data_IF_557795306434
#
_entry.id   IF_557795306434
#
_cell.length_a   1.000
_cell.length_b   1.000
_cell.length_c   1.000
_cell.angle_alpha   90.00
_cell.angle_beta   90.00
_cell.angle_gamma   90.00
#
_symmetry.space_group_name_H-M   'P 1'
#
loop_
_entity.id
_entity.type
_entity.pdbx_description
1 polymer ?
#
# COMPACT_ATOMS: atom_id res chain seq x y z
N UNK A 1 -19.79 4.91 1.09
CA UNK A 1 -18.61 4.59 2.17
C UNK A 1 -18.51 3.57 1.12
N UNK A 2 -17.40 3.20 0.72
CA UNK A 2 -16.39 2.37 0.66
C UNK A 2 -15.45 1.64 1.86
N UNK A 3 -16.27 0.56 2.39
CA UNK A 3 -16.05 0.34 3.67
C UNK A 3 -15.48 -1.88 3.48
N UNK A 4 -14.75 -1.95 4.17
CA UNK A 4 -14.22 -2.93 3.76
C UNK A 4 -13.31 -3.67 2.78
N UNK A 5 -12.89 -2.60 2.51
CA UNK A 5 -11.47 -2.65 1.61
C UNK A 5 -9.91 -3.22 2.03
N UNK A 6 -9.93 -4.17 1.99
CA UNK A 6 -8.15 -4.54 2.48
C UNK A 6 -7.60 -5.20 1.75
N UNK A 7 -8.22 -4.75 0.44
CA UNK A 7 -6.96 -4.91 -0.95
C UNK A 7 -7.07 -3.81 -2.14
N UNK A 8 -5.95 -3.26 -2.52
CA UNK A 8 -6.13 -2.55 -3.64
C UNK A 8 -5.16 -3.25 -4.63
N UNK A 9 -5.54 -3.60 -5.58
CA UNK A 9 -4.75 -4.33 -7.06
C UNK A 9 -4.67 -3.75 -8.21
N UNK A 10 -2.97 -3.05 -8.31
CA UNK A 10 -3.25 -2.61 -9.22
C UNK A 10 -2.32 -3.31 -10.32
N UNK A 11 -2.22 -4.68 -10.57
CA UNK A 11 -1.76 -5.53 -11.37
C UNK A 11 -1.96 -4.95 -12.87
N UNK A 12 -1.56 -4.86 -13.55
CA UNK A 12 -2.27 -4.79 -14.74
C UNK A 12 -1.25 -4.22 -16.12
N UNK A 13 -1.64 -4.34 -17.38
CA UNK A 13 -1.08 -3.48 -18.37
C UNK A 13 -0.43 -2.32 -18.31
N UNK A 14 0.73 -1.46 -18.11
CA UNK A 14 1.26 -0.56 -17.94
C UNK A 14 1.64 0.35 -16.49
N UNK A 15 2.11 1.50 -16.37
CA UNK A 15 2.42 1.53 -15.05
C UNK A 15 1.43 2.18 -14.43
N UNK A 16 1.13 1.93 -13.10
CA UNK A 16 -0.44 2.34 -12.08
C UNK A 16 0.07 3.57 -11.13
N UNK A 17 -0.34 4.45 -10.73
CA UNK A 17 -0.36 5.46 -10.14
C UNK A 17 -1.14 5.49 -8.80
N UNK A 18 -1.48 5.66 -7.65
CA UNK A 18 -2.16 5.85 -6.74
C UNK A 18 -1.53 6.49 -5.66
N UNK A 19 -2.84 7.15 -5.14
CA UNK A 19 -2.05 8.40 -4.17
C UNK A 19 -3.23 8.39 -3.10
N UNK A 20 -2.76 8.24 -1.74
CA UNK A 20 -3.78 8.15 -0.33
C UNK A 20 -2.72 8.23 0.57
N UNK A 21 -4.32 9.54 1.77
CA UNK A 21 -3.68 9.95 2.73
C UNK A 21 -4.24 8.67 3.83
N UNK A 22 -4.04 9.01 5.15
CA UNK A 22 -4.21 8.04 6.26
C UNK A 22 -5.57 8.15 6.72
N UNK A 23 -6.67 9.30 6.12
CA UNK A 23 -7.87 9.18 6.46
C UNK A 23 -8.70 8.53 4.98
N UNK A 24 -7.98 8.87 4.12
CA UNK A 24 -8.52 7.39 3.08
C UNK A 24 -8.31 6.35 3.38
N UNK A 25 -7.55 5.55 3.96
CA UNK A 25 -7.18 4.06 4.38
C UNK A 25 -7.81 4.18 5.35
N UNK A 26 -8.15 4.81 6.29
CA UNK A 26 -8.98 4.18 7.63
C UNK A 26 -10.13 4.18 7.38
N UNK A 27 -10.98 5.49 6.32
CA UNK A 27 -12.39 5.00 5.98
C UNK A 27 -12.45 3.95 4.78
N UNK A 28 -11.12 3.44 3.93
CA UNK A 28 -11.42 2.16 3.07
C UNK A 28 -11.47 0.80 3.84
N UNK A 29 -10.44 0.77 4.96
CA UNK A 29 -10.35 -0.33 5.52
C UNK A 29 -11.41 -1.00 6.86
N UNK A 30 -11.86 -1.93 7.18
CA UNK A 30 -12.19 -2.40 8.32
C UNK A 30 -11.59 -2.38 9.50
N UNK A 31 -12.18 -2.35 11.30
CA UNK A 31 -11.71 -2.20 12.29
C UNK A 31 -10.00 -2.68 12.19
N UNK A 32 -9.35 -3.34 11.32
CA UNK A 32 -8.35 -3.91 11.39
C UNK A 32 -7.28 -2.66 11.13
N UNK A 33 -7.49 -1.48 10.10
CA UNK A 33 -7.06 -0.31 9.85
C UNK A 33 -5.61 -0.58 8.81
N UNK A 34 -5.47 -1.65 8.28
CA UNK A 34 -4.66 -2.31 7.37
C UNK A 34 -4.97 -2.15 5.93
N UNK A 35 -4.38 -1.60 5.14
CA UNK A 35 -4.61 -1.63 3.59
C UNK A 35 -3.47 -2.54 3.00
N UNK A 36 -3.78 -3.82 1.72
CA UNK A 36 -3.06 -4.46 1.30
C UNK A 36 -2.58 -4.00 -0.03
N UNK A 37 -1.77 -3.30 -0.89
CA UNK A 37 -1.46 -2.80 -2.23
C UNK A 37 -0.85 -3.76 -2.71
N UNK A 38 -1.19 -4.45 -3.89
CA UNK A 38 -0.85 -4.98 -4.88
C UNK A 38 0.06 -4.88 -6.03
N UNK A 39 0.89 -4.75 -7.02
CA UNK A 39 1.18 -4.05 -8.00
C UNK A 39 2.16 -4.71 -8.59
N UNK A 40 2.59 -4.53 -9.60
CA UNK A 40 3.94 -5.25 -10.29
C UNK A 40 4.55 -4.50 -10.49
N UNK A 41 5.92 -4.79 -9.46
CA UNK A 41 7.48 -4.58 -9.31
C UNK A 41 8.15 -5.18 -9.98
N UNK A 42 7.57 -5.47 -11.33
CA UNK A 42 8.67 -5.99 -12.86
C UNK A 42 9.53 -5.12 -13.51
N UNK A 43 10.72 -5.13 -13.84
CA UNK A 43 11.74 -4.08 -14.89
C UNK A 43 10.68 -3.83 -15.70
N UNK A 44 10.19 -2.12 -16.36
CA UNK A 44 9.21 -1.70 -17.44
C UNK A 44 7.88 -1.53 -16.65
N UNK A 45 7.31 -2.04 -16.30
CA UNK A 45 6.42 -1.89 -15.58
C UNK A 45 6.10 -1.60 -13.73
N UNK A 46 6.54 -0.36 -13.45
CA UNK A 46 6.52 -0.18 -12.08
C UNK A 46 5.29 0.58 -11.64
N UNK A 47 4.38 0.03 -10.33
CA UNK A 47 3.29 0.72 -9.84
C UNK A 47 4.18 1.65 -8.69
N UNK A 48 3.37 2.81 -8.76
CA UNK A 48 3.74 3.52 -7.94
C UNK A 48 2.54 4.06 -7.04
N UNK A 49 2.99 4.07 -5.99
CA UNK A 49 2.19 4.50 -4.54
C UNK A 49 2.55 5.47 -4.10
N UNK A 50 1.98 6.56 -3.88
CA UNK A 50 2.21 7.94 -3.33
C UNK A 50 1.58 8.38 -1.80
N UNK A 51 1.95 8.49 -1.19
CA UNK A 51 1.76 8.46 0.43
C UNK A 51 1.88 10.34 0.51
N UNK A 52 1.50 10.67 2.06
CA UNK A 52 0.63 11.59 2.37
C UNK A 52 1.88 12.19 3.26
N UNK A 53 2.17 13.01 4.29
CA UNK A 53 2.70 12.89 5.48
C UNK A 53 2.65 12.19 6.41
N UNK A 54 3.62 11.65 7.31
CA UNK A 54 2.87 11.00 8.53
C UNK A 54 3.31 9.58 8.25
N UNK A 55 2.79 8.85 7.14
CA UNK A 55 3.52 7.47 7.25
C UNK A 55 4.97 7.43 7.49
N UNK A 56 5.33 6.07 7.56
CA UNK A 56 6.57 6.00 8.95
C UNK A 56 7.04 4.31 7.60
N UNK A 57 8.13 4.21 7.31
CA UNK A 57 9.06 2.92 6.67
C UNK A 57 10.16 2.51 7.81
N UNK A 58 9.57 1.94 8.51
CA UNK A 58 9.99 1.14 9.44
C UNK A 58 11.62 0.09 9.08
N UNK A 59 11.49 0.38 7.97
CA UNK A 59 11.82 -0.99 7.39
C UNK A 59 11.90 -2.77 7.71
N UNK A 60 10.63 -2.46 7.71
CA UNK A 60 9.59 -3.92 8.18
C UNK A 60 8.93 -4.41 7.01
N UNK A 61 9.11 -5.73 6.94
CA UNK A 61 8.52 -6.89 5.79
C UNK A 61 7.73 -7.57 6.65
N UNK A 62 6.45 -7.91 6.55
CA UNK A 62 5.09 -8.99 6.38
C UNK A 62 5.22 -9.78 5.51
N UNK A 63 4.71 -11.32 5.51
CA UNK A 63 4.81 -11.76 4.59
C UNK A 63 2.86 -12.20 4.75
N UNK A 64 2.39 -12.07 3.23
CA UNK A 64 0.92 -12.30 3.15
C UNK A 64 0.70 -13.45 2.23
N UNK A 65 0.09 -14.79 2.43
CA UNK A 65 -0.18 -15.52 1.65
C UNK A 65 1.42 -15.87 0.34
N UNK A 66 2.43 -16.08 1.25
CA UNK A 66 3.55 -16.28 0.50
C UNK A 66 4.37 -15.34 -0.75
N UNK A 67 3.70 -13.48 -0.22
CA UNK A 67 3.65 -12.10 -1.15
C UNK A 67 4.37 -11.33 0.32
N UNK A 68 5.81 -11.32 -0.32
CA UNK A 68 6.26 -9.86 0.79
C UNK A 68 5.82 -8.49 0.18
N UNK A 69 5.48 -7.95 1.44
CA UNK A 69 5.25 -6.79 1.62
C UNK A 69 6.39 -5.89 2.26
N UNK A 70 6.47 -4.83 2.22
CA UNK A 70 7.02 -3.46 2.86
C UNK A 70 6.03 -3.10 3.45
N UNK A 71 6.22 -2.93 5.12
CA UNK A 71 5.03 -2.34 6.27
C UNK A 71 5.63 -0.37 6.58
N UNK A 72 4.09 -0.19 6.18
CA UNK A 72 4.54 1.48 6.19
C UNK A 72 3.12 1.69 7.25
N UNK A 73 3.98 2.40 8.50
CA UNK A 73 2.90 3.09 9.85
C UNK A 73 2.47 4.10 9.61
N UNK A 74 1.27 4.65 9.89
CA UNK A 74 0.65 5.85 10.44
C UNK A 74 -0.77 5.78 11.66
N UNK A 75 0.22 6.08 12.82
CA UNK A 75 -0.26 6.01 14.21
C UNK A 75 -1.40 4.71 14.30
N UNK A 76 -2.07 4.45 14.10
CA UNK A 76 -3.15 3.46 14.13
C UNK A 76 -3.53 2.52 12.78
N UNK A 77 -2.90 3.05 11.82
CA UNK A 77 -3.15 2.70 10.36
C UNK A 77 -1.64 2.12 10.14
N UNK A 78 -1.88 1.05 8.83
CA UNK A 78 -0.74 0.60 8.41
C UNK A 78 -1.14 -0.12 6.70
N UNK A 79 -0.08 -0.06 6.19
CA UNK A 79 -0.23 0.73 4.87
C UNK A 79 0.80 -0.85 4.88
N UNK A 80 0.59 -2.07 3.57
CA UNK A 80 1.34 -3.37 3.37
C UNK A 80 1.60 -2.97 1.38
N UNK A 81 2.86 -2.72 1.07
CA UNK A 81 2.86 -2.36 0.08
C UNK A 81 4.09 -3.72 -0.79
N UNK A 82 3.11 -4.64 -1.77
CA UNK A 82 3.71 -5.71 -2.34
C UNK A 82 5.53 -5.12 -2.59
N UNK A 83 6.63 -6.24 -2.37
CA UNK A 83 7.43 -5.98 -2.92
C UNK A 83 8.22 -5.62 -4.14
N UNK A 84 9.05 -5.06 -4.29
CA UNK A 84 9.31 -4.00 -6.19
C UNK A 84 8.12 -3.18 -6.50
N UNK A 85 7.02 -2.87 -5.51
CA UNK A 85 5.96 -1.78 -5.77
C UNK A 85 6.97 -0.49 -5.24
N UNK A 86 7.27 0.98 -6.12
CA UNK A 86 7.66 1.94 -5.51
C UNK A 86 6.85 2.62 -4.75
N UNK A 87 7.65 3.36 -3.66
CA UNK A 87 6.69 4.05 -3.09
C UNK A 87 7.53 5.48 -2.37
N UNK A 88 6.34 6.25 -2.43
CA UNK A 88 6.83 7.87 -2.51
C UNK A 88 6.43 8.63 -1.02
N UNK A 89 7.01 8.71 0.18
CA UNK A 89 6.39 9.68 1.36
C UNK A 89 6.99 11.16 0.95
N UNK A 90 5.39 12.08 0.99
CA UNK A 90 5.72 13.34 0.59
C UNK A 90 6.60 14.06 2.07
#
# INVERSE_FOLDING_TARGET
MITDIEVINLEGSGEQTITLDADSVKNMTDGNNTLLIKGDGEEGNTDTVNLDSGWVDNNVQDVVDDTTYNVLDNSDNQIKIEDGVNYHIA
#
